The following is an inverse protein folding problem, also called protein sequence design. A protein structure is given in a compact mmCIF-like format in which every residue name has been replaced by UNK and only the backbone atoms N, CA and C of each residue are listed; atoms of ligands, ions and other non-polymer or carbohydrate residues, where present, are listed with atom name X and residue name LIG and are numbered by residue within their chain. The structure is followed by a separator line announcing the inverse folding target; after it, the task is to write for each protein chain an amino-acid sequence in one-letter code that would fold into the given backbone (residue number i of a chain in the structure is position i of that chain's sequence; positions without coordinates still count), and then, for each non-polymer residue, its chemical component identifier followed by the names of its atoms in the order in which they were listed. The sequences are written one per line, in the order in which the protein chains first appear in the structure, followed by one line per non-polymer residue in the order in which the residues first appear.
data_IF_135285580347
#
_entry.id   IF_135285580347
#
_cell.length_a   1.000
_cell.length_b   1.000
_cell.length_c   1.000
_cell.angle_alpha   90.00
_cell.angle_beta   90.00
_cell.angle_gamma   90.00
#
_symmetry.space_group_name_H-M   'P 1'
#
loop_
_entity.id
_entity.type
_entity.pdbx_description
1 polymer ?
#
# COMPACT_ATOMS: atom_id res chain seq x y z
N UNK A 1 -6.70 -14.09 -9.31
CA UNK A 1 -6.13 -13.26 -8.83
C UNK A 1 -5.01 -13.20 -9.72
N UNK A 2 -4.68 -11.81 -10.63
CA UNK A 2 -3.29 -11.08 -11.10
C UNK A 2 -2.19 -11.53 -10.54
N UNK A 3 -1.06 -12.11 -11.27
CA UNK A 3 0.40 -12.62 -11.24
C UNK A 3 1.16 -11.56 -11.86
N UNK A 4 2.09 -10.97 -10.97
CA UNK A 4 2.86 -10.34 -10.85
C UNK A 4 4.50 -10.91 -11.21
N UNK A 5 5.47 -10.18 -11.93
CA UNK A 5 6.79 -10.72 -12.06
C UNK A 5 7.62 -9.76 -11.52
N UNK A 6 8.39 -9.93 -10.80
CA UNK A 6 9.49 -9.59 -9.60
C UNK A 6 10.94 -9.65 -10.06
N UNK A 7 11.72 -8.63 -10.11
CA UNK A 7 13.32 -8.72 -10.23
C UNK A 7 13.98 -8.24 -8.71
N UNK A 8 14.21 -9.13 -7.70
CA UNK A 8 14.60 -8.43 -6.37
C UNK A 8 16.06 -8.63 -6.33
N UNK A 9 16.72 -7.52 -6.45
CA UNK A 9 18.27 -7.31 -5.55
C UNK A 9 18.60 -7.96 -4.51
N UNK A 10 19.24 -9.17 -4.20
CA UNK A 10 19.78 -9.70 -3.29
C UNK A 10 21.36 -10.17 -2.87
N UNK A 11 21.55 -10.39 -1.17
CA UNK A 11 22.66 -10.37 -0.79
C UNK A 11 22.69 -11.95 0.28
N UNK A 12 23.89 -11.77 0.67
CA UNK A 12 23.99 -13.31 1.59
C UNK A 12 23.56 -14.55 0.95
N UNK A 13 23.27 -14.68 -0.48
CA UNK A 13 23.25 -15.77 -0.99
C UNK A 13 24.16 -16.72 -2.16
N UNK A 14 25.02 -17.35 -1.97
CA UNK A 14 25.73 -17.97 -3.35
C UNK A 14 24.76 -18.58 -4.44
N UNK A 15 25.07 -19.30 -5.62
CA UNK A 15 24.55 -19.51 -6.72
C UNK A 15 25.40 -21.10 -6.06
N UNK A 16 25.92 -21.45 -5.74
CA UNK A 16 26.88 -22.32 -5.50
C UNK A 16 25.75 -23.37 -4.49
N UNK A 17 25.06 -22.72 -3.47
CA UNK A 17 24.36 -23.31 -2.41
C UNK A 17 22.96 -23.64 -3.24
N UNK A 18 23.23 -25.24 -3.83
CA UNK A 18 22.18 -25.52 -4.78
C UNK A 18 21.15 -26.52 -3.66
N UNK A 19 21.29 -26.45 -1.79
CA UNK A 19 20.13 -26.92 -1.32
C UNK A 19 19.30 -25.44 -1.39
N UNK A 20 19.27 -24.44 -1.02
CA UNK A 20 19.13 -22.86 -0.85
C UNK A 20 18.17 -22.59 -2.73
N UNK A 21 19.15 -22.31 -3.30
CA UNK A 21 18.83 -22.31 -4.66
C UNK A 21 17.54 -23.08 -5.30
N UNK A 22 17.42 -24.56 -5.29
CA UNK A 22 16.74 -25.79 -5.14
C UNK A 22 15.78 -25.59 -4.33
N UNK A 23 15.47 -25.09 -3.30
CA UNK A 23 14.75 -24.72 -3.08
C UNK A 23 13.61 -23.45 -2.36
N UNK A 24 14.25 -22.49 -3.48
CA UNK A 24 14.06 -21.05 -4.05
C UNK A 24 13.24 -21.71 -5.11
N UNK A 25 13.58 -22.15 -6.01
CA UNK A 25 13.41 -22.69 -7.18
C UNK A 25 11.89 -23.47 -6.91
N UNK A 26 11.90 -24.83 -6.35
CA UNK A 26 10.58 -25.70 -6.24
C UNK A 26 9.42 -25.17 -5.24
N UNK A 27 9.79 -23.63 -4.78
CA UNK A 27 8.64 -23.26 -3.88
C UNK A 27 8.39 -22.06 -4.10
N UNK A 28 9.06 -21.76 -5.03
CA UNK A 28 9.08 -20.42 -5.19
C UNK A 28 8.87 -19.85 -6.90
N UNK A 29 9.16 -20.79 -7.56
CA UNK A 29 9.81 -21.01 -8.86
C UNK A 29 10.64 -20.01 -9.25
N UNK A 30 11.34 -19.43 -7.91
CA UNK A 30 12.24 -18.62 -8.00
C UNK A 30 13.71 -19.08 -8.88
N UNK A 31 13.86 -18.27 -9.84
CA UNK A 31 15.38 -17.87 -10.46
C UNK A 31 16.27 -17.14 -10.12
N UNK A 32 17.67 -17.34 -9.45
CA UNK A 32 18.50 -17.39 -9.44
C UNK A 32 19.51 -16.35 -10.20
N UNK A 33 20.19 -15.32 -10.54
CA UNK A 33 21.41 -14.83 -11.35
C UNK A 33 22.21 -14.26 -10.76
N UNK A 34 23.07 -13.91 -11.33
CA UNK A 34 24.07 -13.07 -10.65
C UNK A 34 24.88 -12.82 -12.22
N UNK A 35 24.97 -11.37 -11.90
CA UNK A 35 25.63 -10.20 -13.31
C UNK A 35 26.82 -9.22 -12.58
N UNK A 36 27.90 -9.24 -13.07
CA UNK A 36 28.55 -8.41 -12.60
C UNK A 36 28.72 -8.25 -11.22
N UNK A 37 28.54 -9.41 -10.46
CA UNK A 37 28.83 -9.30 -8.75
C UNK A 37 27.36 -8.89 -7.76
N UNK A 38 26.13 -8.67 -8.84
CA UNK A 38 24.99 -8.22 -8.40
C UNK A 38 24.38 -9.34 -8.35
N UNK A 39 23.74 -9.93 -7.45
CA UNK A 39 22.80 -11.35 -7.55
C UNK A 39 21.40 -10.74 -7.50
N UNK A 40 20.60 -11.30 -8.19
CA UNK A 40 19.21 -10.87 -8.47
C UNK A 40 17.99 -12.56 -8.43
N UNK A 41 17.58 -12.46 -7.81
CA UNK A 41 16.07 -13.17 -7.56
C UNK A 41 14.75 -13.34 -8.55
N UNK A 42 14.67 -13.60 -9.77
CA UNK A 42 13.64 -13.30 -10.33
C UNK A 42 12.63 -14.32 -10.22
N UNK A 43 11.54 -13.96 -9.69
CA UNK A 43 10.03 -14.58 -9.27
C UNK A 43 9.14 -13.88 -9.56
N UNK A 44 8.06 -15.27 -9.98
CA UNK A 44 6.17 -14.53 -9.83
C UNK A 44 5.87 -14.56 -8.80
N UNK A 45 4.75 -13.72 -8.28
CA UNK A 45 3.78 -13.62 -7.46
C UNK A 45 2.07 -13.23 -7.84
N UNK A 46 1.62 -13.54 -6.80
CA UNK A 46 0.02 -13.51 -7.46
C UNK A 46 -0.34 -13.02 -6.07
N UNK A 47 -1.20 -11.94 -6.19
CA UNK A 47 -2.07 -10.89 -5.21
C UNK A 47 -3.09 -10.03 -5.56
N UNK A 48 -3.80 -9.77 -5.14
CA UNK A 48 -5.12 -8.67 -5.43
C UNK A 48 -4.59 -7.32 -5.83
N UNK A 49 -3.02 -7.30 -5.83
CA UNK A 49 -1.96 -5.98 -6.25
C UNK A 49 -0.57 -6.52 -6.31
N UNK A 50 0.25 -5.71 -6.56
CA UNK A 50 1.39 -6.14 -6.80
C UNK A 50 2.24 -5.77 -5.34
N UNK A 51 1.63 -4.87 -4.21
CA UNK A 51 2.18 -5.20 -3.04
C UNK A 51 2.25 -5.95 -2.27
N UNK A 52 1.06 -6.53 -2.59
CA UNK A 52 0.64 -7.71 -1.46
C UNK A 52 1.21 -9.32 -2.63
N UNK A 53 1.21 -9.10 -3.21
CA UNK A 53 1.83 -10.16 -4.08
C UNK A 53 3.24 -10.31 -3.70
N UNK A 54 4.34 -9.11 -4.01
CA UNK A 54 5.74 -9.15 -3.21
C UNK A 54 5.81 -9.31 -2.01
N UNK A 55 4.83 -8.58 -0.87
CA UNK A 55 5.22 -8.95 0.15
C UNK A 55 4.98 -10.68 0.66
N UNK A 56 3.92 -11.33 0.09
CA UNK A 56 3.76 -12.37 0.19
C UNK A 56 5.05 -13.54 -0.44
N UNK A 57 5.91 -12.95 -1.28
CA UNK A 57 6.88 -13.78 -2.18
C UNK A 57 8.07 -13.37 -1.29
N UNK A 58 8.45 -12.04 -1.04
CA UNK A 58 9.18 -11.83 0.17
C UNK A 58 9.25 -12.68 1.91
N UNK A 59 8.10 -12.56 1.98
CA UNK A 59 7.35 -13.38 3.12
C UNK A 59 8.21 -15.21 3.14
N UNK A 60 7.72 -15.47 2.30
CA UNK A 60 8.04 -16.84 1.79
C UNK A 60 9.80 -17.07 1.56
N UNK A 61 10.41 -16.60 0.84
CA UNK A 61 11.59 -16.32 0.25
C UNK A 61 12.11 -16.29 1.33
N UNK A 62 11.97 -15.37 2.73
CA UNK A 62 12.70 -15.51 4.05
C UNK A 62 12.38 -16.54 4.97
N UNK A 63 11.54 -17.39 4.61
CA UNK A 63 11.24 -18.61 5.30
C UNK A 63 12.32 -19.71 4.92
N UNK A 64 12.57 -19.83 3.47
CA UNK A 64 13.21 -20.75 2.72
C UNK A 64 14.78 -20.27 2.52
N UNK A 65 15.08 -18.76 2.38
CA UNK A 65 16.71 -18.74 2.82
C UNK A 65 16.80 -17.43 3.94
N UNK A 66 16.82 -17.73 5.00
CA UNK A 66 16.93 -17.18 6.10
C UNK A 66 18.19 -15.96 6.41
N UNK A 67 19.78 -16.53 5.72
CA UNK A 67 20.02 -15.72 5.31
C UNK A 67 20.56 -14.42 4.26
N UNK A 68 19.29 -15.10 3.05
CA UNK A 68 19.45 -14.03 1.54
C UNK A 68 19.03 -12.60 2.67
N UNK A 69 18.94 -11.66 2.45
CA UNK A 69 18.61 -10.56 2.47
C UNK A 69 17.40 -10.22 1.11
N UNK A 70 17.02 -9.56 1.10
CA UNK A 70 16.11 -8.80 -0.27
C UNK A 70 15.69 -7.44 -0.04
N UNK A 71 17.37 -6.27 -0.83
CA UNK A 71 17.64 -5.22 -0.68
C UNK A 71 16.89 -4.32 -1.55
N UNK A 72 15.90 -4.64 -2.50
CA UNK A 72 15.32 -3.89 -3.59
C UNK A 72 14.93 -4.19 -4.62
N UNK A 73 13.31 -4.12 -5.04
CA UNK A 73 13.59 -4.13 -6.00
C UNK A 73 13.99 -3.36 -7.05
N UNK A 74 14.43 -4.43 -8.67
CA UNK A 74 15.28 -3.95 -9.64
C UNK A 74 14.59 -3.07 -11.00
N UNK A 75 14.88 -2.02 -11.25
CA UNK A 75 13.87 -1.40 -11.65
C UNK A 75 14.12 -1.29 -13.29
N UNK A 76 14.76 -2.89 -13.56
CA UNK A 76 14.69 -2.80 -15.04
C UNK A 76 14.82 -2.01 -16.33
N UNK A 77 16.14 -0.90 -15.84
CA UNK A 77 16.24 -0.18 -16.75
C UNK A 77 16.85 -0.68 -17.80
N UNK A 78 16.08 0.24 -19.06
CA UNK A 78 16.10 -0.64 -20.45
C UNK A 78 16.48 0.73 -21.39
N UNK A 79 17.34 0.97 -22.40
CA UNK A 79 17.56 1.50 -23.19
C UNK A 79 16.82 1.14 -24.67
N UNK A 80 17.54 1.90 -25.60
CA UNK A 80 16.92 1.71 -27.09
C UNK A 80 17.82 0.67 -27.65
N UNK A 81 18.43 -0.04 -27.00
CA UNK A 81 19.19 -1.40 -27.84
C UNK A 81 18.11 -2.64 -27.06
N UNK A 82 18.09 -2.76 -25.92
CA UNK A 82 17.29 -3.78 -25.00
C UNK A 82 15.74 -3.71 -25.36
N UNK A 83 15.14 -2.83 -25.62
CA UNK A 83 13.94 -2.56 -26.22
C UNK A 83 13.50 -3.07 -27.43
N UNK A 84 14.46 -3.05 -28.11
CA UNK A 84 14.68 -3.53 -29.75
C UNK A 84 14.56 -4.61 -29.84
N UNK A 85 15.56 -5.32 -28.84
CA UNK A 85 15.86 -7.36 -28.67
C UNK A 85 14.57 -7.72 -28.11
N UNK A 86 13.96 -6.65 -26.62
CA UNK A 86 12.66 -8.00 -26.34
C UNK A 86 11.71 -7.71 -27.36
N UNK A 87 11.65 -6.81 -28.27
CA UNK A 87 10.08 -6.41 -28.90
C UNK A 87 10.48 -6.98 -30.04
N UNK A 88 11.78 -7.56 -30.49
CA UNK A 88 11.86 -8.09 -32.08
C UNK A 88 11.59 -7.18 -32.88
N UNK A 89 12.16 -5.72 -32.50
CA UNK A 89 12.35 -4.76 -33.86
C UNK A 89 13.90 -3.75 -34.20
N UNK A 90 13.94 -3.48 -34.84
CA UNK A 90 15.26 -2.29 -35.10
C UNK A 90 15.50 -1.55 -34.19
N UNK A 91 16.44 -0.84 -33.74
CA UNK A 91 16.86 0.38 -32.73
C UNK A 91 16.38 1.74 -33.43
N UNK A 92 16.21 1.54 -35.24
CA UNK A 92 15.51 2.61 -35.78
C UNK A 92 14.41 2.72 -34.88
N UNK A 93 13.28 1.75 -35.43
CA UNK A 93 11.50 1.69 -34.97
C UNK A 93 11.67 2.16 -33.74
N UNK A 94 12.85 1.68 -32.29
CA UNK A 94 12.29 2.39 -31.44
C UNK A 94 12.67 3.54 -31.10
N UNK A 95 14.03 4.22 -31.64
CA UNK A 95 14.31 5.69 -31.87
C UNK A 95 13.13 6.61 -32.53
N UNK A 96 12.46 5.67 -33.25
CA UNK A 96 11.16 6.66 -33.50
C UNK A 96 10.01 6.61 -33.12
N UNK A 97 9.72 5.47 -32.07
CA UNK A 97 8.75 6.01 -31.28
C UNK A 97 9.92 6.87 -29.87
N UNK A 98 10.57 7.24 -29.68
CA UNK A 98 11.07 7.89 -29.02
C UNK A 98 11.28 9.27 -28.85
N UNK A 99 11.65 9.65 -30.67
CA UNK A 99 11.05 10.99 -30.95
C UNK A 99 9.61 11.16 -31.23
N UNK A 100 8.69 10.50 -31.32
CA UNK A 100 6.96 10.32 -31.29
C UNK A 100 6.91 10.64 -32.79
N UNK A 101 7.38 9.69 -33.80
CA UNK A 101 7.63 9.96 -35.38
C UNK A 101 6.16 9.38 -35.61
N UNK A 102 5.77 8.22 -34.85
CA UNK A 102 4.16 7.72 -34.97
C UNK A 102 3.13 8.26 -34.02
N UNK A 103 2.51 9.27 -34.32
CA UNK A 103 1.42 9.95 -33.21
C UNK A 103 -0.05 9.43 -32.51
N UNK A 104 0.20 8.42 -33.34
CA UNK A 104 -1.42 8.06 -33.37
C UNK A 104 -2.37 7.79 -32.31
N UNK A 105 -2.07 7.79 -30.77
CA UNK A 105 -2.33 7.31 -29.33
C UNK A 105 -1.93 7.92 -28.61
N UNK A 106 -1.11 8.07 -28.17
CA UNK A 106 0.35 8.42 -26.68
C UNK A 106 1.24 8.42 -26.95
N UNK A 107 2.18 9.35 -26.15
CA UNK A 107 3.44 9.68 -26.41
C UNK A 107 4.34 8.53 -25.54
N UNK A 108 5.35 8.35 -26.52
CA UNK A 108 6.21 7.17 -25.32
C UNK A 108 6.76 7.89 -24.28
N UNK A 109 6.93 7.02 -23.11
CA UNK A 109 7.39 7.18 -21.97
C UNK A 109 8.42 8.11 -21.72
N UNK A 110 8.59 9.22 -20.79
CA UNK A 110 9.81 9.73 -20.49
C UNK A 110 10.84 9.00 -20.02
N UNK A 111 12.05 9.49 -20.06
CA UNK A 111 13.60 8.40 -19.88
C UNK A 111 13.60 8.72 -18.09
N UNK A 112 13.33 7.69 -17.84
CA UNK A 112 13.75 7.94 -16.22
C UNK A 112 15.21 8.62 -15.88
N UNK A 113 15.95 8.69 -16.75
CA UNK A 113 17.66 9.41 -16.75
C UNK A 113 18.44 9.34 -17.76
N UNK A 114 19.52 9.40 -17.61
CA UNK A 114 20.63 9.47 -18.61
C UNK A 114 21.78 8.21 -18.05
N UNK A 115 22.71 7.20 -18.82
CA UNK A 115 23.23 6.07 -18.90
C UNK A 115 24.18 7.20 -19.29
N UNK A 116 26.07 8.40 -18.95
CA UNK A 116 26.35 8.41 -19.86
C UNK A 116 25.32 9.65 -21.16
N UNK A 117 25.56 9.70 -21.96
CA UNK A 117 24.45 10.16 -23.01
C UNK A 117 23.80 9.53 -23.59
N UNK A 118 23.35 7.96 -23.15
CA UNK A 118 22.29 7.73 -23.70
C UNK A 118 20.80 7.12 -22.37
N UNK A 119 19.87 7.69 -22.82
CA UNK A 119 18.64 7.63 -22.36
C UNK A 119 18.55 6.27 -21.88
N UNK A 120 18.02 6.07 -20.69
CA UNK A 120 17.26 4.95 -20.03
C UNK A 120 15.69 5.00 -19.63
N UNK A 121 14.91 3.87 -19.60
CA UNK A 121 13.64 4.22 -19.42
C UNK A 121 13.52 2.60 -18.26
N UNK A 122 12.29 2.71 -17.77
CA UNK A 122 11.61 1.79 -16.95
C UNK A 122 11.03 0.79 -17.48
N UNK A 123 11.48 -0.32 -17.65
CA UNK A 123 10.39 -1.33 -18.92
C UNK A 123 9.44 -1.38 -18.19
N UNK A 124 8.58 -1.27 -17.26
CA UNK A 124 7.48 -1.70 -16.99
C UNK A 124 6.33 -0.41 -17.40
N UNK A 125 7.26 0.70 -17.89
CA UNK A 125 6.26 1.91 -17.83
C UNK A 125 6.68 1.88 -20.01
N UNK A 126 7.65 1.21 -20.19
CA UNK A 126 7.61 0.79 -21.80
C UNK A 126 7.18 0.01 -21.69
N UNK A 127 6.85 -1.12 -21.44
CA UNK A 127 5.92 -2.44 -21.50
C UNK A 127 4.37 -1.96 -21.45
N UNK A 128 3.84 -0.78 -20.54
CA UNK A 128 2.40 -0.24 -20.12
C UNK A 128 2.58 0.02 -21.77
N UNK A 129 3.20 1.09 -22.12
CA UNK A 129 3.19 1.82 -23.71
C UNK A 129 3.13 0.67 -24.86
N UNK A 130 3.80 -0.20 -24.85
CA UNK A 130 3.47 -1.19 -25.86
C UNK A 130 2.28 -1.96 -25.47
N UNK A 131 1.83 -2.49 -24.62
CA UNK A 131 0.77 -3.23 -24.63
C UNK A 131 -0.40 -2.11 -25.38
N UNK A 132 -0.71 -1.36 -25.71
CA UNK A 132 -1.52 0.45 -26.10
C UNK A 132 -1.40 -0.38 -27.77
N UNK A 133 0.07 -1.03 -28.27
CA UNK A 133 0.62 -0.94 -29.53
C UNK A 133 0.50 -2.77 -29.55
N UNK A 134 -0.02 -3.13 -28.95
CA UNK A 134 -0.49 -4.93 -29.34
C UNK A 134 1.94 -4.68 -29.02
N UNK A 135 2.13 -5.08 -28.70
CA UNK A 135 3.50 -4.96 -28.58
C UNK A 135 4.68 -5.79 -27.05
N UNK A 136 3.52 -5.42 -26.13
CA UNK A 136 3.88 -6.04 -25.01
C UNK A 136 4.27 -7.62 -24.55
N UNK A 137 4.82 -8.06 -23.69
CA UNK A 137 5.24 -9.36 -23.21
C UNK A 137 4.32 -9.97 -22.44
N UNK A 138 3.47 -9.01 -22.17
CA UNK A 138 2.23 -9.70 -21.53
C UNK A 138 2.18 -9.44 -20.02
N UNK A 139 3.12 -9.94 -19.28
CA UNK A 139 3.85 -9.83 -17.81
C UNK A 139 2.85 -8.46 -16.98
N UNK A 140 2.65 -8.68 -16.09
CA UNK A 140 2.07 -7.45 -14.81
C UNK A 140 3.33 -7.47 -14.16
N UNK A 141 3.61 -5.60 -14.44
CA UNK A 141 4.64 -5.83 -12.73
C UNK A 141 4.35 -4.48 -12.35
N UNK A 142 5.06 -3.98 -10.94
CA UNK A 142 4.70 -3.06 -10.27
C UNK A 142 4.49 -1.90 -11.16
N UNK A 143 3.57 -0.96 -10.71
CA UNK A 143 3.44 0.54 -11.28
C UNK A 143 5.06 1.15 -10.71
N UNK A 144 4.93 2.57 -10.72
CA UNK A 144 6.36 3.13 -10.51
C UNK A 144 5.61 3.55 -8.75
N UNK A 145 4.67 3.90 -8.70
CA UNK A 145 3.86 3.85 -6.97
C UNK A 145 4.58 2.92 -6.34
N UNK A 146 3.90 1.71 -6.44
CA UNK A 146 3.76 0.14 -6.06
C UNK A 146 5.35 -0.35 -5.86
N UNK A 147 6.43 0.11 -6.87
CA UNK A 147 7.72 -0.09 -6.84
C UNK A 147 8.71 0.64 -5.60
N UNK A 148 7.68 1.35 -5.21
CA UNK A 148 8.36 2.50 -4.36
C UNK A 148 7.71 1.78 -2.54
N UNK A 149 6.64 1.72 -2.83
CA UNK A 149 5.71 1.04 -1.54
C UNK A 149 6.49 -0.06 -1.27
N UNK A 150 6.77 -1.16 -2.42
CA UNK A 150 8.02 -2.44 -1.86
C UNK A 150 9.45 -2.24 -2.01
N UNK A 151 9.61 -1.04 -2.16
CA UNK A 151 11.03 -1.01 -1.96
C UNK A 151 11.29 -0.35 -0.59
N UNK A 152 10.13 0.34 0.14
CA UNK A 152 9.80 1.15 1.44
C UNK A 152 9.61 -0.42 2.35
N UNK A 153 8.93 -1.37 1.70
CA UNK A 153 8.57 -2.29 2.62
C UNK A 153 9.71 -3.47 2.73
N UNK A 154 10.53 -3.04 2.06
CA UNK A 154 11.74 -4.07 2.01
C UNK A 154 12.88 -3.69 2.94
N UNK A 155 12.52 -2.19 3.04
CA UNK A 155 14.13 -1.07 3.72
C UNK A 155 13.78 -1.41 5.28
N UNK A 156 12.27 -1.40 5.28
CA UNK A 156 11.57 -1.15 6.79
C UNK A 156 11.38 -1.94 7.13
N UNK A 157 11.55 -3.40 6.70
CA UNK A 157 10.88 -4.58 7.04
C UNK A 157 9.22 -4.64 6.98
N UNK A 158 8.98 -5.87 6.63
CA UNK A 158 7.55 -6.44 6.89
C UNK A 158 7.57 -6.47 8.82
N UNK A 159 7.56 -5.12 9.29
CA UNK A 159 7.56 -5.38 10.38
C UNK A 159 5.63 -5.63 10.93
N UNK A 160 5.50 -6.76 11.26
CA UNK A 160 3.80 -7.67 11.60
C UNK A 160 3.50 -6.12 12.17
N UNK A 161 2.68 -5.20 12.03
CA UNK A 161 1.72 -4.37 12.35
C UNK A 161 1.11 -4.90 13.06
N UNK A 162 1.38 -5.09 14.46
CA UNK A 162 0.26 -5.37 15.49
C UNK A 162 -1.28 -4.59 15.44
N UNK A 163 -2.13 -4.39 15.09
CA UNK A 163 -3.28 -4.02 15.06
C UNK A 163 -4.28 -4.40 16.37
N UNK A 164 -4.29 -3.54 16.99
CA UNK A 164 -5.24 -3.79 18.61
C UNK A 164 -6.48 -3.39 17.56
N UNK A 165 -7.61 -4.13 17.57
CA UNK A 165 -8.90 -3.59 17.19
C UNK A 165 -10.14 -3.54 18.62
N UNK A 166 -10.25 -2.30 18.75
CA UNK A 166 -11.50 -1.93 19.60
C UNK A 166 -12.47 -2.13 18.84
N UNK A 167 -13.33 -3.01 18.99
CA UNK A 167 -14.70 -3.45 18.81
C UNK A 167 -15.63 -3.15 19.69
N UNK A 168 -17.01 -2.49 19.81
CA UNK A 168 -17.20 -2.43 20.55
C UNK A 168 -18.31 -3.93 20.68
N UNK A 169 -18.18 -4.41 21.98
CA UNK A 169 -18.36 -5.55 21.90
C UNK A 169 -19.46 -5.77 23.40
N UNK A 170 -20.12 -4.48 23.63
CA UNK A 170 -20.75 -4.00 24.79
C UNK A 170 -21.51 -2.82 24.10
N UNK A 171 -23.03 -2.91 24.53
CA UNK A 171 -24.09 -2.02 24.39
C UNK A 171 -24.47 -1.49 23.03
N UNK A 172 -24.93 -2.23 22.22
CA UNK A 172 -25.98 -1.02 21.26
C UNK A 172 -26.59 -2.81 19.99
N UNK A 173 -27.82 -2.12 19.49
CA UNK A 173 -27.76 -2.88 18.75
C UNK A 173 -27.43 -2.66 17.13
N UNK A 174 -26.60 -3.63 16.27
CA UNK A 174 -25.69 -3.72 15.46
C UNK A 174 -24.66 -4.32 15.06
N UNK A 175 -24.45 -5.20 16.46
CA UNK A 175 -23.26 -6.06 16.56
C UNK A 175 -22.62 -7.03 15.86
N UNK A 176 -23.40 -7.20 14.49
CA UNK A 176 -22.79 -7.85 13.40
C UNK A 176 -22.93 -7.69 12.31
N UNK A 177 -22.70 -5.85 12.33
CA UNK A 177 -21.93 -5.22 11.11
C UNK A 177 -20.87 -4.59 11.64
N UNK A 178 -20.68 -4.41 12.80
CA UNK A 178 -19.19 -3.67 13.55
C UNK A 178 -18.05 -4.76 13.24
N UNK A 179 -18.76 -6.36 13.52
CA UNK A 179 -18.16 -7.45 13.73
C UNK A 179 -17.24 -7.93 12.12
N UNK A 180 -18.94 -7.21 11.12
CA UNK A 180 -18.68 -8.11 9.82
C UNK A 180 -17.41 -6.82 9.02
N UNK A 181 -17.80 -5.26 9.78
CA UNK A 181 -16.89 -4.17 9.17
C UNK A 181 -15.06 -4.72 9.73
N UNK A 182 -15.17 -5.47 11.10
CA UNK A 182 -14.15 -5.47 11.66
C UNK A 182 -12.95 -6.64 11.02
N UNK A 183 -13.75 -7.37 10.63
CA UNK A 183 -13.32 -8.52 9.73
C UNK A 183 -13.18 -8.53 8.49
N UNK A 184 -13.60 -7.73 7.66
CA UNK A 184 -13.13 -6.83 6.47
C UNK A 184 -12.15 -6.03 6.46
N UNK A 185 -11.91 -5.55 7.77
CA UNK A 185 -11.00 -4.36 7.98
C UNK A 185 -9.44 -4.92 8.43
N UNK A 186 -9.69 -6.01 9.04
CA UNK A 186 -8.37 -7.27 9.20
C UNK A 186 -7.90 -7.84 7.44
N UNK A 187 -9.43 -8.16 7.19
CA UNK A 187 -9.07 -8.71 5.41
C UNK A 187 -8.54 -7.58 4.88
N UNK A 188 -8.58 -6.16 4.59
CA UNK A 188 -8.21 -5.22 3.78
C UNK A 188 -6.41 -4.81 4.50
N UNK A 189 -6.59 -4.80 5.83
CA UNK A 189 -5.09 -4.80 6.47
C UNK A 189 -3.93 -5.84 6.12
N UNK A 190 -4.81 -6.77 5.82
CA UNK A 190 -3.60 -8.27 5.30
C UNK A 190 -3.66 -8.23 3.70
N UNK A 191 -4.25 -7.83 3.07
CA UNK A 191 -4.50 -7.20 1.69
C UNK A 191 -3.75 -6.08 0.98
N UNK A 192 -3.82 -5.28 1.60
CA UNK A 192 -4.19 -3.72 1.25
C UNK A 192 -2.94 -2.70 1.85
N UNK A 193 -1.88 -2.82 1.48
CA UNK A 193 -0.57 -1.66 1.85
C UNK A 193 -1.02 -0.78 2.37
N UNK A 194 -1.90 -0.14 1.39
CA UNK A 194 -2.33 1.32 1.89
C UNK A 194 -2.70 1.52 3.02
N UNK A 195 -3.56 0.42 3.31
CA UNK A 195 -3.99 0.53 5.31
C UNK A 195 -2.92 0.51 6.51
N UNK A 196 -2.30 -0.49 5.72
CA UNK A 196 -1.13 -0.50 7.20
C UNK A 196 -0.02 0.62 6.88
N UNK A 197 0.58 1.06 5.23
CA UNK A 197 1.33 2.15 5.26
C UNK A 197 0.82 2.85 6.47
N UNK A 198 -0.31 3.44 5.84
CA UNK A 198 -1.25 4.33 7.15
C UNK A 198 -1.22 4.43 8.40
N UNK A 199 -1.19 3.42 9.23
CA UNK A 199 -0.89 3.17 10.18
C UNK A 199 0.86 3.21 10.43
N UNK A 200 1.98 2.95 9.49
CA UNK A 200 2.92 3.01 10.21
C UNK A 200 3.28 4.72 9.96
N UNK A 201 2.44 5.78 9.42
CA UNK A 201 2.82 6.50 9.01
C UNK A 201 1.94 7.86 10.55
N UNK A 202 1.57 7.17 10.87
CA UNK A 202 0.57 7.43 12.48
C UNK A 202 1.39 7.00 13.62
N UNK A 203 2.72 7.17 14.07
CA UNK A 203 2.89 6.53 15.40
C UNK A 203 2.51 6.80 16.69
N UNK A 204 1.73 7.83 16.71
CA UNK A 204 1.10 8.74 17.48
C UNK A 204 -0.28 7.47 18.16
N UNK A 205 -0.75 6.62 17.28
CA UNK A 205 -1.94 6.02 17.68
C UNK A 205 -1.14 4.35 18.13
N UNK A 206 -0.41 4.53 18.37
CA UNK A 206 0.29 2.94 19.27
C UNK A 206 0.23 3.37 20.81
N UNK A 207 -0.09 2.20 21.50
CA UNK A 207 -0.26 1.57 22.82
C UNK A 207 1.25 1.57 23.27
N UNK A 208 1.34 1.33 24.96
CA UNK A 208 2.28 1.16 25.47
C UNK A 208 2.83 -0.69 25.23
N UNK A 209 2.11 -1.02 24.50
CA UNK A 209 2.94 -2.07 24.25
C UNK A 209 3.01 -2.08 22.40
N UNK A 210 2.72 -1.21 21.95
CA UNK A 210 3.62 -0.62 20.70
C UNK A 210 2.42 -1.52 19.26
N UNK A 211 1.59 -1.36 19.74
CA UNK A 211 0.24 -2.16 19.06
C UNK A 211 -0.78 -0.28 18.47
N UNK A 212 -1.14 -0.35 17.40
CA UNK A 212 -1.96 0.35 16.33
C UNK A 212 -3.15 0.34 17.01
N UNK A 213 -3.73 0.97 18.11
CA UNK A 213 -5.01 1.53 18.24
C UNK A 213 -5.90 1.65 17.45
N UNK A 214 -7.21 0.90 16.11
CA UNK A 214 -8.41 1.19 15.45
C UNK A 214 -9.18 0.80 16.71
N UNK A 215 -10.40 1.95 16.29
CA UNK A 215 -11.51 1.76 16.87
C UNK A 215 -12.50 1.38 15.30
N UNK A 216 -13.13 0.66 15.21
CA UNK A 216 -14.23 0.23 14.27
C UNK A 216 -15.76 0.34 15.11
N UNK A 217 -16.12 1.29 13.98
CA UNK A 217 -17.41 1.59 14.14
C UNK A 217 -18.01 1.32 12.35
N UNK A 218 -19.86 1.13 13.33
CA UNK A 218 -20.98 1.17 11.88
C UNK A 218 -21.14 2.57 11.06
N UNK A 219 -21.16 2.43 9.72
CA UNK A 219 -21.98 4.03 9.97
C UNK A 219 -22.75 4.58 10.17
N UNK A 220 -23.79 3.91 10.68
CA UNK A 220 -25.55 4.05 11.43
C UNK A 220 -24.81 4.03 13.32
N UNK A 221 -23.76 3.77 13.59
CA UNK A 221 -23.31 4.15 14.91
C UNK A 221 -23.55 5.34 15.75
N UNK A 222 -24.10 5.89 16.34
CA UNK A 222 -24.14 7.17 17.15
C UNK A 222 -23.07 7.54 17.54
N UNK A 223 -22.81 9.13 16.36
CA UNK A 223 -21.29 9.65 16.54
C UNK A 223 -20.95 10.54 18.62
N UNK A 224 -22.03 10.14 19.52
CA UNK A 224 -21.84 10.59 20.50
C UNK A 224 -21.22 8.89 21.44
N UNK A 225 -21.26 8.08 21.41
CA UNK A 225 -20.83 6.87 21.47
C UNK A 225 -19.26 6.82 21.33
N UNK A 226 -19.31 6.89 19.80
CA UNK A 226 -17.81 6.56 19.87
C UNK A 226 -17.17 7.42 20.39
N UNK A 227 -17.84 9.33 19.97
CA UNK A 227 -16.86 10.11 20.93
C UNK A 227 -16.41 9.47 22.42
N UNK A 228 -17.58 8.90 23.38
CA UNK A 228 -16.95 8.26 24.37
C UNK A 228 -16.17 8.00 24.55
N UNK A 229 -15.99 6.67 23.61
CA UNK A 229 -15.16 5.32 23.37
C UNK A 229 -13.49 6.23 23.06
N UNK A 230 -13.46 7.46 22.16
CA UNK A 230 -12.63 7.44 21.98
C UNK A 230 -11.86 8.24 23.16
N UNK A 231 -12.62 8.87 24.16
CA UNK A 231 -12.21 9.81 25.49
C UNK A 231 -11.32 8.65 26.35
N UNK A 232 -11.49 7.15 26.18
CA UNK A 232 -11.11 6.22 27.19
C UNK A 232 -9.71 5.74 26.70
N UNK A 233 -9.43 5.89 25.66
CA UNK A 233 -8.07 5.63 25.36
C UNK A 233 -7.12 7.02 25.53
N UNK A 234 -7.24 8.22 25.94
CA UNK A 234 -6.27 9.08 26.31
C UNK A 234 -5.34 9.36 25.49
N UNK A 235 -5.54 8.97 24.17
CA UNK A 235 -4.60 8.85 23.19
C UNK A 235 -5.11 9.50 21.58
N UNK A 236 -4.45 9.86 20.65
CA UNK A 236 -4.73 9.68 19.23
C UNK A 236 -5.08 8.09 19.36
N UNK A 237 -6.19 7.98 18.27
CA UNK A 237 -6.69 6.37 17.57
C UNK A 237 -6.91 6.78 16.28
N UNK A 238 -6.97 5.81 15.46
CA UNK A 238 -7.57 5.52 14.46
C UNK A 238 -8.84 5.28 14.22
N UNK A 239 -9.70 6.43 13.72
CA UNK A 239 -11.51 5.79 13.49
C UNK A 239 -11.49 4.82 12.47
N UNK A 240 -12.25 3.96 12.27
CA UNK A 240 -12.03 3.21 11.09
C UNK A 240 -13.63 2.76 10.41
N UNK A 241 -13.98 2.67 9.64
CA UNK A 241 -15.67 2.33 9.22
C UNK A 241 -15.04 2.03 7.74
N UNK A 242 -16.23 1.21 6.73
CA UNK A 242 -16.78 0.67 5.76
C UNK A 242 -18.13 1.30 5.30
N UNK A 243 -18.25 1.80 4.73
CA UNK A 243 -19.63 2.93 3.84
C UNK A 243 -19.15 1.71 2.49
N UNK A 244 -19.19 2.76 1.66
CA UNK A 244 -18.56 2.47 -0.29
C UNK A 244 -17.44 2.00 0.01
N UNK A 245 -16.26 2.18 0.52
CA UNK A 245 -14.84 2.20 0.84
C UNK A 245 -14.85 1.89 1.98
N UNK A 246 -13.31 1.98 2.44
CA UNK A 246 -12.43 1.89 3.68
C UNK A 246 -12.51 3.25 4.10
N UNK A 247 -13.02 3.88 5.12
CA UNK A 247 -12.37 5.17 5.15
C UNK A 247 -11.56 4.85 6.95
N UNK A 248 -10.26 5.75 6.86
CA UNK A 248 -9.66 5.71 8.28
C UNK A 248 -9.52 7.43 8.34
N UNK A 249 -9.33 7.26 9.94
CA UNK A 249 -9.34 9.00 9.85
C UNK A 249 -8.07 8.89 11.51
N UNK A 250 -7.18 9.31 11.66
CA UNK A 250 -6.49 9.90 12.65
C UNK A 250 -7.53 10.60 13.62
N UNK A 251 -8.20 10.13 14.84
CA UNK A 251 -8.85 11.41 15.90
C UNK A 251 -8.20 10.91 17.27
N UNK A 252 -8.56 12.43 17.76
CA UNK A 252 -8.10 12.10 18.82
C UNK A 252 -9.10 13.05 19.78
N UNK A 253 -9.63 12.24 20.96
CA UNK A 253 -10.21 12.59 21.93
C UNK A 253 -9.78 14.07 22.48
N UNK A 254 -9.95 14.79 22.16
CA UNK A 254 -9.43 16.41 23.08
C UNK A 254 -9.97 17.71 22.45
N UNK A 255 -9.93 18.74 23.18
CA UNK A 255 -10.58 20.04 23.03
C UNK A 255 -9.49 20.78 22.52
N UNK A 256 -9.37 21.37 21.70
CA UNK A 256 -8.37 22.79 21.35
C UNK A 256 -8.77 24.07 22.06
N UNK A 257 -8.27 24.71 22.85
CA UNK A 257 -8.28 25.77 23.76
C UNK A 257 -8.38 27.22 22.99
N UNK A 258 -9.69 27.82 22.41
CA UNK A 258 -9.70 28.66 21.58
C UNK A 258 -9.92 28.37 20.51
N UNK A 259 -10.72 26.93 20.33
CA UNK A 259 -11.62 26.55 18.89
C UNK A 259 -12.81 26.47 18.95
N UNK A 260 -13.50 26.88 17.94
CA UNK A 260 -15.20 27.19 17.54
C UNK A 260 -15.15 25.62 17.00
N UNK A 261 -15.68 24.36 17.59
CA UNK A 261 -16.01 22.98 17.06
C UNK A 261 -17.44 23.69 16.12
N UNK A 262 -17.43 22.04 15.57
CA UNK A 262 -18.18 22.21 14.67
C UNK A 262 -19.41 21.32 15.32
N UNK A 263 -20.65 21.57 15.99
CA UNK A 263 -21.37 20.73 16.67
C UNK A 263 -22.02 20.11 15.69
N UNK A 264 -22.34 18.45 16.51
CA UNK A 264 -22.81 17.47 15.62
C UNK A 264 -24.18 17.98 16.32
N UNK A 265 -25.32 17.60 14.90
CA UNK A 265 -26.57 17.84 15.40
C UNK A 265 -27.21 16.09 16.68
N UNK A 266 -27.94 16.27 17.79
CA UNK A 266 -28.28 15.21 18.30
C UNK A 266 -28.53 13.79 17.21
N UNK A 267 -28.44 13.06 17.93
CA UNK A 267 -28.52 11.51 16.45
C UNK A 267 -27.86 11.50 15.86
N UNK A 268 -27.12 12.04 15.26
CA UNK A 268 -25.91 12.39 14.09
C UNK A 268 -25.43 10.83 14.17
N UNK A 269 -25.03 10.20 13.29
CA UNK A 269 -24.35 9.29 13.13
C UNK A 269 -22.90 9.06 12.64
N UNK A 270 -22.43 7.97 12.72
CA UNK A 270 -20.76 8.21 11.98
C UNK A 270 -20.61 8.32 10.77
N UNK A 271 -21.49 8.31 9.54
CA UNK A 271 -21.82 8.56 8.23
C UNK A 271 -22.03 9.75 8.48
N UNK A 272 -22.75 10.73 8.99
CA UNK A 272 -23.12 12.06 9.48
C UNK A 272 -22.05 12.98 9.51
N UNK A 273 -21.21 12.44 10.30
CA UNK A 273 -19.67 12.58 10.82
C UNK A 273 -18.80 12.52 9.90
N UNK A 274 -18.26 11.73 9.12
CA UNK A 274 -17.55 11.24 8.34
C UNK A 274 -17.97 12.47 7.54
N UNK A 275 -18.84 12.83 6.65
CA UNK A 275 -19.27 13.80 5.74
C UNK A 275 -19.42 15.51 5.83
N UNK A 276 -18.97 15.78 7.50
CA UNK A 276 -18.97 16.81 8.03
C UNK A 276 -17.13 16.86 8.06
N UNK A 277 -16.56 16.18 8.16
CA UNK A 277 -15.20 15.82 8.00
C UNK A 277 -14.63 15.89 7.18
N UNK A 278 -14.86 15.58 5.64
CA UNK A 278 -14.70 15.68 4.34
C UNK A 278 -15.25 17.46 3.72
N UNK A 279 -16.55 17.94 4.84
CA UNK A 279 -16.77 19.63 4.23
C UNK A 279 -15.48 20.07 4.92
N UNK A 280 -14.99 19.94 6.28
CA UNK A 280 -14.37 21.02 7.34
C UNK A 280 -12.97 19.89 7.77
N UNK A 281 -12.18 19.47 6.92
CA UNK A 281 -10.74 18.94 7.35
C UNK A 281 -9.99 18.83 8.49
N UNK A 282 -9.79 20.18 8.54
CA UNK A 282 -9.35 20.94 9.87
C UNK A 282 -9.90 21.38 11.03
N UNK A 283 -11.41 21.22 11.01
CA UNK A 283 -12.09 21.65 12.07
C UNK A 283 -12.27 20.10 13.11
N UNK A 284 -12.50 21.42 14.49
CA UNK A 284 -13.30 20.32 15.81
C UNK A 284 -14.21 20.07 15.63
N UNK A 285 -14.65 19.04 15.75
CA UNK A 285 -15.96 18.57 16.35
C UNK A 285 -16.47 18.24 17.34
N UNK A 286 -17.93 18.33 17.98
CA UNK A 286 -18.30 18.10 19.51
C UNK A 286 -19.39 17.75 19.63
N UNK A 287 -19.89 17.05 19.78
CA UNK A 287 -21.21 16.03 20.70
C UNK A 287 -21.96 17.09 21.35
N UNK A 288 -22.58 18.19 21.36
CA UNK A 288 -23.38 18.61 22.45
C UNK A 288 -22.23 19.81 22.77
N UNK A 289 -22.78 21.21 23.76
CA UNK A 289 -21.95 22.09 24.10
C UNK A 289 -20.58 21.85 25.22
N UNK A 290 -20.66 21.04 25.92
CA UNK A 290 -19.54 20.79 26.93
C UNK A 290 -19.22 19.37 27.01
N UNK A 291 -19.33 18.15 26.13
CA UNK A 291 -19.56 16.59 26.59
C UNK A 291 -17.90 16.00 26.13
N UNK A 292 -17.13 16.24 24.32
CA UNK A 292 -16.61 16.07 24.13
C UNK A 292 -16.29 16.06 23.20
N UNK A 293 -14.53 16.52 22.77
CA UNK A 293 -13.83 17.32 21.16
C UNK A 293 -12.95 16.11 20.65
N UNK A 294 -14.01 15.85 19.67
CA UNK A 294 -12.74 14.99 18.64
C UNK A 294 -11.80 15.93 17.47
N UNK A 295 -11.05 15.54 17.50
CA UNK A 295 -10.13 16.62 16.26
C UNK A 295 -9.50 15.56 15.37
N UNK A 296 -9.32 15.82 14.12
CA UNK A 296 -8.70 14.89 13.00
C UNK A 296 -7.43 15.48 13.10
N UNK A 297 -6.61 14.64 12.84
CA UNK A 297 -5.35 14.68 12.53
C UNK A 297 -4.84 14.25 10.92
N UNK A 298 -3.95 15.17 10.24
CA UNK A 298 -3.81 14.22 8.70
C UNK A 298 -4.79 14.51 8.03
N UNK A 299 -4.43 13.70 6.65
CA UNK A 299 -5.52 13.45 6.04
C UNK A 299 -5.86 12.05 6.16
N UNK A 300 -7.58 11.85 5.59
CA UNK A 300 -8.23 10.40 5.69
C UNK A 300 -7.71 9.15 4.78
N UNK A 301 -7.56 8.15 4.96
CA UNK A 301 -7.40 7.38 3.90
C UNK A 301 -9.11 6.53 3.60
N UNK A 302 -9.28 7.02 2.21
CA UNK A 302 -9.94 6.67 1.52
C UNK A 302 -9.81 5.48 0.36
N UNK A 303 -10.54 4.18 0.12
CA UNK A 303 -10.35 3.70 -0.61
C UNK A 303 -11.72 2.95 -0.83
N UNK A 304 -11.93 2.29 -2.23
CA UNK A 304 -13.06 1.32 -2.42
C UNK A 304 -12.59 0.05 -2.04
N UNK A 305 -13.65 -0.51 -1.37
CA UNK A 305 -13.93 -1.67 -0.47
C UNK A 305 -14.44 -2.68 -2.14
N UNK A 306 -13.46 -3.25 -2.66
CA UNK A 306 -13.42 -4.15 -4.13
C UNK A 306 -14.30 -5.51 -3.26
#
# INVERSE_FOLDING_TARGET
MPDYEFVFVVDGISLDDHAVVGALTDELDAVLSCSHGVHRMTVSGSGPDAVAAAGAVVARARQIAPAMRILRLDPDLVGVSDIAERTGRSRQNVTQWVHGQRRDRAPFPAPEGTVGRSLVWLWSEVNAWLRGIGLDDGENRPTRAEATEIDWLLRHGARPVRVSLDVDFDVLPGRDETRGIAERLVEHARHTPRFIEYLLRHPQVRDARGRHTVVVCSPDDLAATVFGRLSAHGRPVVVATITTGVFAQVVSAARRPGSTPVELPAGATVRDWIGLVALYPDREFSVGADALGAVTEGAPLEFASR
#
